data_IF_346889367558
#
_entry.id   IF_346889367558
#
_cell.length_a   1.000
_cell.length_b   1.000
_cell.length_c   1.000
_cell.angle_alpha   90.00
_cell.angle_beta   90.00
_cell.angle_gamma   90.00
#
_symmetry.space_group_name_H-M   'P 1'
#
loop_
_entity.id
_entity.type
_entity.pdbx_description
1 polymer ?
#
# COMPACT_ATOMS: atom_id res chain seq x y z
N UNK A 1 7.48 -10.58 9.85
CA UNK A 1 7.73 -10.91 8.70
C UNK A 1 9.02 -11.31 8.52
N UNK A 2 10.14 -11.06 8.96
CA UNK A 2 11.55 -11.33 8.77
C UNK A 2 11.37 -12.71 9.95
N UNK A 3 11.01 -12.44 11.62
CA UNK A 3 10.99 -13.74 12.32
C UNK A 3 10.48 -14.83 11.76
N UNK A 4 8.78 -14.37 11.37
CA UNK A 4 8.47 -15.85 10.87
C UNK A 4 8.93 -16.45 9.73
N UNK A 5 9.96 -15.90 8.59
CA UNK A 5 10.02 -16.13 7.51
C UNK A 5 11.69 -16.88 7.41
N UNK A 6 12.71 -16.67 8.64
CA UNK A 6 13.56 -17.32 9.42
C UNK A 6 13.41 -18.76 9.85
N UNK A 7 11.79 -18.48 10.87
CA UNK A 7 11.33 -19.71 11.55
C UNK A 7 10.59 -20.64 10.42
N UNK A 8 10.05 -20.39 9.50
CA UNK A 8 9.75 -21.06 8.32
C UNK A 8 10.77 -21.56 7.35
N UNK A 9 12.21 -21.05 6.96
CA UNK A 9 12.92 -21.92 6.30
C UNK A 9 13.46 -22.88 7.18
N UNK A 10 13.82 -22.71 8.74
CA UNK A 10 14.05 -23.51 9.60
C UNK A 10 13.36 -24.93 9.59
N UNK A 11 12.01 -24.89 9.92
CA UNK A 11 11.47 -26.47 9.88
C UNK A 11 11.34 -26.99 9.00
N UNK A 12 11.60 -26.68 7.67
CA UNK A 12 11.12 -27.95 6.56
C UNK A 12 12.53 -28.34 5.51
N UNK A 13 12.06 -28.78 4.70
CA UNK A 13 12.57 -29.12 3.74
C UNK A 13 13.86 -27.90 3.43
N UNK A 14 14.90 -28.70 2.52
CA UNK A 14 16.04 -27.40 2.02
C UNK A 14 15.39 -26.63 1.06
N UNK A 15 15.74 -25.16 0.87
CA UNK A 15 14.83 -24.40 0.27
C UNK A 15 15.04 -24.51 -1.16
N UNK A 16 14.51 -24.32 -2.06
CA UNK A 16 14.07 -25.01 -3.58
C UNK A 16 14.53 -23.45 -4.01
N UNK A 17 15.80 -22.75 -4.39
CA UNK A 17 16.09 -21.59 -5.54
C UNK A 17 15.55 -21.65 -6.67
N UNK A 18 14.79 -21.01 -7.27
CA UNK A 18 14.69 -20.38 -8.65
C UNK A 18 14.68 -19.41 -9.37
N UNK A 19 15.88 -19.33 -9.94
CA UNK A 19 16.20 -17.96 -10.86
C UNK A 19 15.31 -18.12 -12.10
N UNK A 20 15.19 -16.87 -12.63
CA UNK A 20 14.34 -16.13 -13.57
C UNK A 20 15.19 -14.81 -14.25
N UNK A 21 15.35 -14.94 -15.48
CA UNK A 21 16.23 -14.11 -16.09
C UNK A 21 15.55 -14.01 -17.98
N UNK A 22 15.15 -12.47 -17.74
CA UNK A 22 14.18 -11.71 -19.08
C UNK A 22 15.21 -11.28 -19.97
N UNK A 23 14.83 -11.49 -20.68
CA UNK A 23 16.09 -10.57 -22.04
C UNK A 23 15.70 -9.55 -23.40
N UNK A 24 15.48 -9.20 -24.17
CA UNK A 24 15.77 -8.73 -25.71
C UNK A 24 16.47 -9.92 -26.57
N UNK A 25 17.57 -10.44 -26.01
CA UNK A 25 18.41 -11.75 -26.20
C UNK A 25 17.74 -12.97 -26.10
N UNK A 26 16.73 -13.48 -25.45
CA UNK A 26 16.03 -14.21 -25.30
C UNK A 26 14.77 -15.21 -25.93
N UNK A 27 14.31 -15.79 -26.67
CA UNK A 27 13.37 -16.08 -27.56
C UNK A 27 11.47 -15.38 -27.18
N UNK A 28 10.94 -15.36 -28.08
CA UNK A 28 9.14 -14.89 -27.44
C UNK A 28 8.35 -16.04 -27.32
N UNK A 29 9.03 -17.16 -27.29
CA UNK A 29 8.42 -18.35 -26.74
C UNK A 29 8.01 -18.65 -25.42
N UNK A 30 6.52 -19.21 -25.54
CA UNK A 30 6.23 -19.78 -23.90
C UNK A 30 7.39 -20.82 -23.58
N UNK A 31 8.11 -20.82 -22.13
CA UNK A 31 9.20 -21.85 -21.99
C UNK A 31 7.90 -22.70 -21.43
N UNK A 32 8.25 -23.53 -21.58
CA UNK A 32 7.25 -25.15 -21.20
C UNK A 32 8.67 -25.82 -20.31
N UNK A 33 8.18 -26.46 -19.40
CA UNK A 33 9.18 -27.83 -18.76
C UNK A 33 9.43 -28.55 -19.50
N UNK A 34 10.42 -29.57 -19.81
CA UNK A 34 11.08 -30.56 -20.36
C UNK A 34 9.96 -31.88 -19.82
N UNK A 35 9.55 -32.59 -20.53
CA UNK A 35 8.92 -33.99 -20.30
C UNK A 35 9.72 -34.73 -19.14
N UNK A 36 11.12 -34.93 -19.77
CA UNK A 36 11.75 -35.61 -18.46
C UNK A 36 12.13 -35.02 -17.18
N UNK A 37 12.26 -36.26 -16.50
CA UNK A 37 11.94 -36.26 -15.13
C UNK A 37 13.42 -36.95 -14.24
N UNK A 38 14.09 -36.66 -13.94
CA UNK A 38 15.05 -37.15 -13.08
C UNK A 38 15.09 -36.72 -11.73
N UNK A 39 14.43 -38.05 -10.85
CA UNK A 39 14.52 -38.15 -9.44
C UNK A 39 15.64 -38.34 -9.48
N UNK A 40 16.64 -38.11 -8.54
CA UNK A 40 17.51 -38.39 -7.95
C UNK A 40 17.18 -39.12 -6.92
N UNK A 41 17.25 -40.47 -6.67
CA UNK A 41 16.97 -41.84 -5.83
C UNK A 41 18.45 -41.93 -4.97
N UNK A 42 19.53 -41.24 -5.26
CA UNK A 42 20.44 -41.17 -4.16
C UNK A 42 20.37 -40.46 -3.62
N UNK A 43 19.61 -39.82 -3.09
CA UNK A 43 19.72 -38.75 -2.11
C UNK A 43 18.75 -39.34 -1.07
N UNK A 44 19.05 -39.26 0.27
CA UNK A 44 18.40 -39.78 1.25
C UNK A 44 17.68 -39.12 2.04
N UNK A 45 17.63 -37.82 1.77
CA UNK A 45 16.76 -36.46 2.26
C UNK A 45 15.71 -36.35 1.38
N UNK A 46 14.73 -36.00 2.17
CA UNK A 46 13.25 -35.82 0.91
C UNK A 46 13.29 -33.93 0.79
N UNK A 47 13.35 -33.34 -0.51
CA UNK A 47 13.43 -32.56 -0.76
C UNK A 47 12.79 -32.00 -2.05
N UNK A 48 12.68 -30.83 -2.46
CA UNK A 48 11.72 -30.63 -3.79
C UNK A 48 12.89 -30.64 -5.04
N UNK A 49 12.10 -31.07 -6.08
CA UNK A 49 13.10 -31.14 -7.26
C UNK A 49 12.33 -30.31 -8.61
N UNK A 50 12.93 -29.29 -9.12
CA UNK A 50 12.51 -28.49 -10.01
C UNK A 50 12.94 -28.59 -11.71
N UNK A 51 12.34 -28.77 -12.54
CA UNK A 51 12.68 -28.30 -13.75
C UNK A 51 11.72 -27.62 -14.90
N UNK A 52 12.30 -26.33 -15.17
CA UNK A 52 14.08 -26.25 -15.15
C UNK A 52 14.08 -25.12 -13.77
N UNK A 53 15.32 -25.21 -12.91
CA UNK A 53 15.78 -24.65 -11.78
C UNK A 53 15.84 -23.18 -12.14
N UNK A 54 16.47 -22.93 -13.78
CA UNK A 54 16.50 -21.56 -14.16
C UNK A 54 15.64 -21.15 -15.46
N UNK A 55 14.72 -20.09 -15.70
CA UNK A 55 14.03 -19.72 -17.32
C UNK A 55 15.07 -18.33 -17.88
N UNK A 56 14.58 -18.64 -18.52
CA UNK A 56 15.51 -17.93 -19.38
C UNK A 56 14.05 -17.57 -20.61
N UNK A 57 13.77 -16.28 -20.60
CA UNK A 57 12.62 -16.12 -21.22
C UNK A 57 12.97 -14.46 -21.85
N UNK A 58 12.64 -14.69 -22.89
CA UNK A 58 11.97 -13.08 -23.46
C UNK A 58 10.80 -12.42 -22.95
N UNK A 59 11.02 -11.39 -23.55
CA UNK A 59 9.98 -9.83 -22.93
C UNK A 59 8.62 -10.19 -23.10
N UNK A 60 8.23 -10.91 -24.33
CA UNK A 60 6.74 -11.03 -24.92
C UNK A 60 6.12 -12.03 -25.66
N UNK A 61 4.74 -12.49 -25.38
CA UNK A 61 4.45 -13.24 -25.95
C UNK A 61 2.45 -12.81 -26.84
N UNK A 62 2.33 -14.13 -27.29
CA UNK A 62 0.76 -14.15 -27.70
C UNK A 62 -0.55 -14.19 -26.92
N UNK A 63 -1.04 -12.60 -26.08
CA UNK A 63 -1.72 -13.08 -24.78
C UNK A 63 -2.47 -14.22 -24.80
N UNK A 64 -3.32 -14.75 -26.10
CA UNK A 64 -3.91 -16.40 -25.79
C UNK A 64 -3.41 -17.55 -25.52
N UNK A 65 -1.95 -17.35 -26.44
CA UNK A 65 -1.04 -18.72 -25.54
C UNK A 65 -0.97 -18.52 -24.19
N UNK A 66 -0.57 -17.03 -24.31
CA UNK A 66 -0.20 -16.92 -22.22
C UNK A 66 -1.77 -17.74 -21.48
N UNK A 67 -2.76 -16.97 -21.94
CA UNK A 67 -4.13 -16.67 -20.71
C UNK A 67 -4.41 -18.49 -20.72
N UNK A 68 -3.85 -19.19 -21.73
CA UNK A 68 -4.15 -20.96 -22.47
C UNK A 68 -3.40 -21.63 -21.52
N UNK A 69 -2.33 -21.04 -21.35
CA UNK A 69 -0.98 -21.94 -20.63
C UNK A 69 -1.23 -21.55 -19.37
N UNK A 70 -1.61 -20.93 -18.73
CA UNK A 70 -2.09 -19.97 -17.29
C UNK A 70 -3.30 -20.97 -17.07
N UNK A 71 -4.54 -21.12 -17.76
CA UNK A 71 -5.49 -21.85 -17.31
C UNK A 71 -5.09 -23.38 -18.05
N UNK A 72 -4.31 -24.07 -18.56
CA UNK A 72 -3.91 -25.73 -18.08
C UNK A 72 -2.93 -25.52 -17.39
N UNK A 73 -2.38 -24.85 -16.94
CA UNK A 73 -1.72 -24.74 -15.55
C UNK A 73 -2.43 -25.31 -14.16
N UNK A 74 -3.39 -24.02 -14.40
CA UNK A 74 -4.15 -24.75 -13.02
C UNK A 74 -4.95 -25.89 -13.37
N UNK A 75 -5.73 -25.78 -14.10
CA UNK A 75 -6.31 -27.48 -14.46
C UNK A 75 -5.26 -28.79 -14.15
N UNK A 76 -3.96 -28.55 -14.81
CA UNK A 76 -3.25 -29.42 -13.81
C UNK A 76 -3.15 -29.85 -12.92
N UNK A 77 -2.55 -28.61 -11.98
CA UNK A 77 -2.50 -28.58 -10.72
C UNK A 77 -3.83 -29.17 -9.77
N UNK A 78 -5.07 -28.91 -10.34
CA UNK A 78 -6.23 -29.22 -9.55
C UNK A 78 -6.14 -30.71 -10.02
N UNK A 79 -6.30 -31.47 -11.21
CA UNK A 79 -6.21 -33.09 -11.59
C UNK A 79 -4.98 -33.49 -10.95
N UNK A 80 -4.28 -33.37 -10.77
CA UNK A 80 -2.89 -34.30 -10.13
C UNK A 80 -3.30 -33.83 -8.77
N UNK A 81 -4.15 -33.08 -7.96
CA UNK A 81 -4.41 -32.88 -6.53
C UNK A 81 -4.13 -32.22 -5.78
N UNK A 82 -3.14 -31.00 -6.40
CA UNK A 82 -2.65 -29.94 -5.13
C UNK A 82 -3.88 -29.02 -5.42
N UNK A 83 -4.03 -28.28 -3.77
CA UNK A 83 -5.02 -27.74 -3.54
C UNK A 83 -4.51 -25.85 -3.96
N UNK A 84 -5.39 -25.30 -4.75
CA UNK A 84 -4.69 -24.19 -4.77
C UNK A 84 -5.55 -23.13 -3.65
N UNK A 85 -5.13 -22.57 -2.98
CA UNK A 85 -5.43 -20.83 -2.90
C UNK A 85 -6.20 -20.38 -3.30
N UNK A 86 -7.52 -20.66 -3.67
CA UNK A 86 -8.35 -19.51 -4.29
C UNK A 86 -7.87 -17.93 -4.12
N UNK A 87 -7.44 -17.56 -4.93
CA UNK A 87 -7.28 -15.70 -5.11
C UNK A 87 -8.99 -15.34 -5.04
N UNK A 88 -9.03 -15.10 -4.21
CA UNK A 88 -10.83 -13.62 -3.45
C UNK A 88 -10.27 -12.90 -4.26
N UNK A 89 -10.48 -12.89 -5.72
CA UNK A 89 -10.50 -11.25 -6.40
C UNK A 89 -11.88 -10.58 -5.70
N UNK A 90 -11.58 -9.12 -5.16
CA UNK A 90 -12.48 -8.38 -4.49
C UNK A 90 -12.92 -7.67 -5.78
N UNK A 91 -13.49 -8.33 -6.44
CA UNK A 91 -13.92 -7.19 -7.73
C UNK A 91 -15.12 -8.43 -9.02
N UNK A 92 -16.00 -8.29 -8.09
CA UNK A 92 -17.38 -8.46 -8.69
C UNK A 92 -18.62 -8.44 -8.40
N UNK A 93 -18.82 -7.63 -7.63
CA UNK A 93 -20.33 -7.47 -7.05
C UNK A 93 -20.48 -5.89 -8.14
N UNK A 94 -21.27 -6.27 -9.59
CA UNK A 94 -22.15 -5.54 -10.25
C UNK A 94 -23.38 -4.89 -8.55
N UNK A 95 -23.16 -3.76 -8.05
CA UNK A 95 -24.58 -3.55 -7.74
C UNK A 95 -25.48 -2.56 -8.43
N UNK A 96 -26.23 -3.16 -8.97
CA UNK A 96 -27.11 -3.02 -9.35
C UNK A 96 -28.10 -2.40 -8.73
N UNK A 97 -27.99 -0.85 -8.26
CA UNK A 97 -28.93 -0.37 -7.09
C UNK A 97 -27.98 1.00 -6.89
N UNK A 98 -27.96 1.86 -8.00
CA UNK A 98 -27.94 3.12 -8.16
C UNK A 98 -29.07 4.04 -7.70
N UNK A 99 -28.64 4.69 -6.86
CA UNK A 99 -30.33 5.65 -6.37
C UNK A 99 -29.82 6.54 -7.39
N UNK A 100 -31.33 7.22 -8.00
CA UNK A 100 -31.65 8.10 -8.95
C UNK A 100 -30.70 9.64 -9.35
N UNK A 101 -29.96 9.27 -7.84
CA UNK A 101 -29.12 10.62 -7.75
C UNK A 101 -27.66 10.44 -8.52
N UNK A 102 -27.21 9.20 -8.41
CA UNK A 102 -25.93 8.72 -8.96
C UNK A 102 -26.37 8.60 -10.23
N UNK A 103 -27.34 8.22 -11.04
CA UNK A 103 -27.53 8.38 -12.12
C UNK A 103 -27.46 9.59 -13.02
N UNK A 104 -28.25 10.75 -12.74
CA UNK A 104 -28.16 12.58 -12.94
C UNK A 104 -26.58 12.60 -12.60
N UNK A 105 -25.77 12.52 -11.65
CA UNK A 105 -24.32 12.98 -11.70
C UNK A 105 -24.05 12.37 -12.84
N UNK A 106 -23.88 11.37 -13.05
CA UNK A 106 -22.96 9.99 -14.03
C UNK A 106 -23.41 10.88 -15.27
N UNK A 107 -24.52 10.80 -15.44
CA UNK A 107 -25.14 11.72 -17.13
C UNK A 107 -24.81 12.87 -17.06
N UNK A 108 -24.74 13.68 -16.05
CA UNK A 108 -23.55 15.18 -16.26
C UNK A 108 -22.17 14.98 -16.46
N UNK A 109 -21.78 14.55 -15.98
CA UNK A 109 -19.99 14.21 -15.92
C UNK A 109 -19.96 13.34 -17.32
N UNK A 110 -20.84 12.55 -18.23
CA UNK A 110 -20.75 11.90 -19.35
C UNK A 110 -21.13 13.18 -20.48
N UNK A 111 -21.60 14.16 -20.32
CA UNK A 111 -22.44 15.36 -21.03
C UNK A 111 -21.05 16.74 -21.11
N UNK A 112 -20.53 16.39 -20.03
CA UNK A 112 -19.66 17.64 -19.80
C UNK A 112 -18.18 16.70 -20.41
N UNK A 113 -17.68 15.69 -19.94
CA UNK A 113 -16.41 15.34 -20.25
C UNK A 113 -16.23 13.93 -21.22
N UNK A 114 -17.15 13.73 -22.06
CA UNK A 114 -17.63 12.43 -22.55
C UNK A 114 -18.13 11.10 -22.17
N UNK A 115 -17.96 10.14 -22.98
CA UNK A 115 -17.88 8.89 -22.42
C UNK A 115 -16.62 7.86 -22.02
N UNK A 116 -17.18 7.43 -21.14
CA UNK A 116 -16.51 6.37 -20.49
C UNK A 116 -15.47 5.64 -21.36
N UNK A 117 -13.51 6.41 -21.39
CA UNK A 117 -13.16 5.46 -22.28
C UNK A 117 -12.87 3.99 -21.87
N UNK A 118 -13.41 2.81 -22.63
CA UNK A 118 -13.18 1.29 -22.39
C UNK A 118 -11.87 1.37 -22.49
N UNK A 119 -11.36 0.42 -21.56
CA UNK A 119 -10.28 -0.26 -20.94
C UNK A 119 -9.81 -1.22 -22.72
N UNK A 120 -9.47 -0.49 -23.24
CA UNK A 120 -8.53 -1.17 -24.79
C UNK A 120 -7.81 -2.40 -24.13
N UNK A 121 -8.52 -3.60 -24.33
CA UNK A 121 -7.15 -4.80 -23.51
C UNK A 121 -6.21 -4.60 -24.31
N UNK A 122 -5.19 -4.82 -23.58
CA UNK A 122 -3.45 -4.55 -24.18
C UNK A 122 -3.57 -5.54 -24.93
N UNK A 123 -2.89 -5.12 -26.57
CA UNK A 123 -2.70 -6.25 -27.72
C UNK A 123 -1.20 -6.59 -27.24
N UNK A 124 -0.48 -6.57 -26.25
CA UNK A 124 1.01 -6.91 -26.19
C UNK A 124 0.72 -7.57 -24.04
N UNK A 125 0.88 -8.58 -23.90
CA UNK A 125 1.08 -9.77 -23.32
C UNK A 125 2.72 -9.95 -22.74
N UNK A 126 2.90 -9.85 -21.21
CA UNK A 126 4.15 -10.30 -21.30
C UNK A 126 4.47 -11.88 -21.64
N UNK A 127 5.94 -12.26 -21.85
CA UNK A 127 6.03 -13.87 -21.93
C UNK A 127 5.66 -14.58 -20.27
N UNK A 128 5.71 -15.38 -20.25
CA UNK A 128 5.37 -16.75 -19.60
C UNK A 128 6.40 -18.14 -19.48
N UNK A 129 6.58 -18.10 -18.41
CA UNK A 129 7.57 -19.76 -18.37
C UNK A 129 6.87 -20.26 -17.26
N UNK A 130 6.69 -21.59 -17.70
CA UNK A 130 6.14 -22.99 -16.59
C UNK A 130 7.83 -23.89 -15.98
N UNK A 131 7.69 -23.85 -14.65
CA UNK A 131 8.45 -24.73 -13.74
C UNK A 131 7.61 -25.61 -13.41
N UNK A 132 8.35 -27.21 -13.86
CA UNK A 132 7.41 -28.41 -13.21
C UNK A 132 8.23 -28.32 -11.88
N UNK A 133 7.65 -28.84 -10.55
CA UNK A 133 8.06 -29.21 -9.40
C UNK A 133 7.21 -30.34 -8.78
N UNK A 134 8.40 -31.21 -7.89
CA UNK A 134 7.76 -32.44 -7.84
C UNK A 134 8.43 -32.47 -6.09
N UNK A 135 7.58 -33.54 -5.53
CA UNK A 135 8.81 -34.17 -3.96
C UNK A 135 9.45 -35.23 -4.50
N UNK A 136 10.78 -35.32 -3.83
CA UNK A 136 11.92 -36.81 -4.60
C UNK A 136 11.61 -37.91 -3.48
N UNK A 137 10.92 -37.94 -2.29
CA UNK A 137 10.64 -39.18 -1.54
C UNK A 137 8.63 -38.97 -1.36
N UNK A 138 8.38 -40.40 -0.73
CA UNK A 138 6.81 -40.31 -0.28
C UNK A 138 6.85 -39.62 0.74
N UNK A 139 5.88 -38.57 1.19
CA UNK A 139 5.83 -37.95 2.74
C UNK A 139 4.93 -39.06 3.49
N UNK A 140 5.60 -39.18 4.89
CA UNK A 140 4.88 -39.55 5.93
C UNK A 140 3.28 -39.84 6.06
N UNK A 141 2.81 -41.31 6.40
CA UNK A 141 1.21 -41.59 6.50
C UNK A 141 0.60 -40.17 7.16
N UNK A 142 -0.20 -39.49 6.65
CA UNK A 142 -0.70 -38.49 7.11
C UNK A 142 -0.03 -36.89 6.82
N UNK A 143 0.92 -37.28 6.44
CA UNK A 143 2.34 -35.49 6.19
C UNK A 143 1.79 -34.75 5.39
N UNK A 144 1.62 -33.45 5.12
CA UNK A 144 0.98 -32.46 4.58
C UNK A 144 2.51 -31.78 4.09
N UNK A 145 3.65 -31.88 2.99
CA UNK A 145 4.29 -30.57 2.67
C UNK A 145 4.25 -29.70 2.03
N UNK A 146 4.19 -28.46 2.46
CA UNK A 146 3.58 -27.29 1.18
C UNK A 146 4.47 -26.70 1.14
N UNK A 147 4.34 -26.57 -0.18
CA UNK A 147 5.75 -25.64 -0.86
C UNK A 147 4.97 -24.49 -0.90
N UNK A 148 5.74 -23.06 -0.62
CA UNK A 148 5.31 -21.71 -0.53
C UNK A 148 6.62 -20.75 -1.70
N UNK A 149 6.10 -20.82 -2.63
CA UNK A 149 6.84 -19.76 -3.20
C UNK A 149 6.89 -18.31 -3.40
N UNK A 150 7.83 -17.70 -2.93
CA UNK A 150 7.71 -16.23 -2.72
C UNK A 150 8.80 -15.72 -3.66
N UNK A 151 8.75 -14.56 -3.99
CA UNK A 151 9.73 -13.65 -4.50
C UNK A 151 11.00 -13.28 -3.73
N UNK A 152 12.05 -13.25 -4.32
CA UNK A 152 12.78 -13.32 -2.76
C UNK A 152 13.96 -11.97 -3.22
N UNK A 153 14.27 -11.85 -4.19
CA UNK A 153 15.05 -10.41 -4.95
C UNK A 153 14.94 -10.29 -6.34
N UNK A 154 15.70 -8.89 -7.16
CA UNK A 154 15.29 -8.86 -7.95
C UNK A 154 14.06 -8.37 -8.64
N UNK A 155 13.57 -8.03 -9.56
CA UNK A 155 13.10 -6.69 -10.70
C UNK A 155 11.46 -7.99 -9.81
N UNK A 156 10.61 -6.63 -9.57
CA UNK A 156 9.11 -7.43 -9.05
C UNK A 156 8.30 -7.41 -10.72
N UNK A 157 8.68 -7.14 -11.61
CA UNK A 157 7.84 -7.11 -12.66
C UNK A 157 7.58 -8.35 -12.92
N UNK A 158 8.51 -9.19 -12.43
CA UNK A 158 8.50 -11.15 -13.05
C UNK A 158 7.80 -11.60 -11.65
N UNK A 159 6.55 -12.15 -11.71
CA UNK A 159 5.78 -12.54 -10.90
C UNK A 159 5.40 -13.74 -11.15
N UNK A 160 4.32 -14.21 -10.38
CA UNK A 160 4.39 -15.82 -10.02
C UNK A 160 2.43 -15.44 -10.43
N UNK A 161 1.85 -16.34 -10.97
CA UNK A 161 0.80 -15.86 -11.63
C UNK A 161 -0.20 -17.55 -11.14
N UNK A 162 0.75 -18.77 -11.04
CA UNK A 162 -0.19 -20.25 -10.62
C UNK A 162 1.06 -20.80 -9.52
N UNK A 163 0.42 -21.50 -8.95
CA UNK A 163 1.71 -22.17 -7.89
C UNK A 163 2.39 -21.72 -6.98
N UNK A 164 1.65 -20.79 -6.15
CA UNK A 164 2.75 -20.08 -5.33
C UNK A 164 2.45 -21.10 -4.03
N UNK A 165 1.45 -21.72 -3.79
CA UNK A 165 1.06 -22.62 -2.69
C UNK A 165 0.83 -23.68 -3.39
N UNK A 166 1.16 -24.89 -2.88
CA UNK A 166 1.21 -26.56 -3.55
C UNK A 166 1.40 -27.05 -2.23
N UNK A 167 0.40 -27.98 -2.17
CA UNK A 167 0.57 -29.25 -0.85
C UNK A 167 0.50 -30.55 -1.62
N UNK A 168 1.52 -31.19 -1.00
CA UNK A 168 2.07 -32.32 -1.65
C UNK A 168 1.53 -33.55 -0.06
N UNK A 169 1.01 -34.63 -0.64
CA UNK A 169 0.57 -35.57 0.23
C UNK A 169 0.86 -36.75 -0.39
N UNK A 170 0.54 -37.97 0.60
CA UNK A 170 0.81 -39.35 0.30
C UNK A 170 0.28 -39.82 -1.47
N UNK A 171 -0.33 -39.09 -1.83
CA UNK A 171 -1.61 -39.37 -2.92
C UNK A 171 -1.19 -38.39 -4.37
N UNK A 172 -0.28 -37.26 -4.09
CA UNK A 172 0.22 -36.89 -5.20
C UNK A 172 1.86 -36.42 -5.20
N UNK A 173 2.66 -36.62 -4.26
CA UNK A 173 3.90 -37.06 -3.93
C UNK A 173 4.99 -36.54 -5.11
N UNK A 174 4.10 -37.79 -6.64
CA UNK A 174 4.86 -38.46 -7.12
C UNK A 174 4.29 -37.63 -8.60
N UNK A 175 3.27 -36.61 -8.66
CA UNK A 175 2.28 -35.93 -9.38
C UNK A 175 3.53 -34.91 -9.46
N UNK A 176 3.45 -34.41 -11.32
CA UNK A 176 3.97 -33.03 -11.49
C UNK A 176 3.31 -31.71 -10.58
N UNK A 177 3.64 -31.08 -9.96
CA UNK A 177 3.37 -29.71 -10.00
C UNK A 177 3.70 -28.66 -10.85
N UNK A 178 2.83 -27.70 -10.91
CA UNK A 178 3.53 -26.48 -11.79
C UNK A 178 3.13 -25.14 -11.40
N UNK A 179 4.47 -24.01 -11.36
CA UNK A 179 4.73 -22.71 -10.75
C UNK A 179 4.79 -22.20 -12.62
N UNK A 180 3.56 -21.26 -12.77
CA UNK A 180 3.38 -20.44 -13.49
C UNK A 180 4.15 -19.10 -13.44
N UNK A 181 5.50 -19.15 -14.26
CA UNK A 181 6.08 -17.44 -14.04
C UNK A 181 5.78 -16.36 -14.91
N UNK A 182 4.96 -15.18 -14.89
CA UNK A 182 4.93 -14.04 -16.03
C UNK A 182 5.73 -12.85 -16.13
N UNK A 183 5.98 -12.50 -16.71
CA UNK A 183 6.70 -11.04 -16.96
C UNK A 183 5.49 -9.90 -17.26
N UNK A 184 6.19 -8.67 -16.81
CA UNK A 184 5.12 -7.93 -16.68
C UNK A 184 5.36 -6.93 -18.48
N UNK A 185 4.28 -7.02 -19.34
CA UNK A 185 4.94 -6.78 -20.66
C UNK A 185 5.28 -5.11 -20.37
N UNK A 186 5.43 -4.55 -19.96
CA UNK A 186 6.27 -3.43 -19.54
C UNK A 186 7.58 -3.80 -19.88
N UNK A 187 8.02 -4.83 -19.17
CA UNK A 187 9.72 -5.11 -18.72
C UNK A 187 10.08 -5.66 -20.22
N UNK A 188 10.89 -4.11 -20.78
CA UNK A 188 11.75 -4.49 -22.16
C UNK A 188 13.34 -4.34 -21.77
N UNK A 189 14.00 -4.51 -20.73
CA UNK A 189 15.10 -4.70 -20.45
C UNK A 189 15.69 -5.62 -20.15
N UNK A 190 16.86 -6.17 -20.18
CA UNK A 190 17.55 -7.24 -19.68
C UNK A 190 17.23 -7.45 -17.82
N UNK A 191 16.45 -8.23 -17.46
CA UNK A 191 16.44 -8.25 -15.60
C UNK A 191 16.50 -9.70 -15.52
N UNK A 192 16.14 -10.01 -13.79
CA UNK A 192 16.16 -10.77 -13.74
C UNK A 192 15.26 -11.41 -11.77
N UNK A 193 14.94 -12.15 -11.28
CA UNK A 193 13.73 -12.46 -10.11
C UNK A 193 14.79 -13.66 -9.78
N UNK A 194 15.04 -13.98 -8.53
CA UNK A 194 15.26 -15.01 -8.01
C UNK A 194 13.58 -15.33 -6.56
N UNK A 195 13.54 -16.50 -6.84
CA UNK A 195 12.42 -16.76 -6.06
C UNK A 195 12.66 -18.64 -5.30
N UNK A 196 12.19 -17.92 -4.00
CA UNK A 196 12.68 -19.04 -3.16
C UNK A 196 11.29 -19.94 -2.97
N UNK A 197 11.47 -21.05 -3.07
CA UNK A 197 10.49 -22.32 -2.45
C UNK A 197 10.99 -22.70 -1.05
N UNK A 198 9.89 -22.72 0.03
CA UNK A 198 10.19 -22.94 1.20
C UNK A 198 8.76 -24.24 1.92
N UNK A 199 9.41 -24.97 2.36
CA UNK A 199 8.38 -26.25 3.02
C UNK A 199 8.08 -25.77 4.43
N UNK A 200 8.37 -25.33 4.93
CA UNK A 200 8.09 -24.31 6.40
C UNK A 200 6.45 -24.88 6.97
N UNK A 201 6.44 -25.05 8.34
CA UNK A 201 4.98 -25.05 8.81
C UNK A 201 5.03 -23.46 9.35
N UNK A 202 3.99 -22.95 7.57
CA UNK A 202 3.42 -21.78 8.36
C UNK A 202 2.79 -21.06 9.29
N UNK A 203 1.95 -21.82 9.89
CA UNK A 203 1.10 -21.61 10.94
C UNK A 203 1.46 -21.86 12.32
N UNK A 204 2.24 -22.70 12.28
CA UNK A 204 3.34 -22.64 13.56
C UNK A 204 4.95 -21.46 13.84
N UNK A 205 5.22 -21.08 12.79
CA UNK A 205 5.91 -19.76 12.09
C UNK A 205 5.46 -18.39 12.90
N UNK A 206 4.18 -18.24 12.53
CA UNK A 206 3.44 -17.15 12.54
C UNK A 206 2.71 -17.21 14.15
N UNK A 207 2.28 -18.30 14.56
CA UNK A 207 2.13 -18.56 16.10
C UNK A 207 3.18 -18.33 16.85
N UNK A 208 4.55 -18.62 16.59
CA UNK A 208 5.52 -18.25 17.14
C UNK A 208 5.78 -16.59 17.29
N UNK A 209 5.72 -16.30 16.05
CA UNK A 209 5.96 -14.91 15.86
C UNK A 209 4.83 -13.63 16.55
N UNK A 210 4.02 -14.10 16.79
CA UNK A 210 2.89 -13.55 17.26
C UNK A 210 3.16 -13.38 19.15
N UNK A 211 3.18 -14.69 19.34
CA UNK A 211 4.03 -14.88 20.73
C UNK A 211 5.03 -14.14 20.72
N UNK A 212 6.05 -14.11 20.35
CA UNK A 212 7.34 -13.09 20.67
C UNK A 212 6.93 -11.79 20.57
N UNK A 213 5.98 -11.45 19.64
CA UNK A 213 5.30 -10.17 19.77
C UNK A 213 4.84 -10.09 20.88
N UNK A 214 3.64 -10.73 20.97
CA UNK A 214 3.08 -10.33 22.89
C UNK A 214 3.64 -10.15 23.94
N UNK A 215 4.55 -11.09 23.95
CA UNK A 215 5.54 -10.92 25.21
C UNK A 215 6.60 -9.30 25.02
N UNK A 216 6.64 -9.25 23.86
CA UNK A 216 7.51 -7.74 23.71
C UNK A 216 6.25 -6.81 23.72
N UNK A 217 5.49 -6.66 23.53
CA UNK A 217 3.96 -5.72 23.97
C UNK A 217 4.05 -5.96 25.76
N UNK A 218 3.79 -7.02 26.08
CA UNK A 218 3.52 -7.22 27.83
C UNK A 218 4.86 -6.62 28.26
N UNK A 219 5.96 -6.75 27.66
CA UNK A 219 7.43 -5.76 28.25
C UNK A 219 7.76 -3.96 28.16
N UNK A 220 7.24 -4.24 26.91
CA UNK A 220 6.94 -2.61 26.73
C UNK A 220 5.99 -2.02 28.05
N UNK A 221 4.66 -2.37 27.99
CA UNK A 221 3.39 -2.25 28.75
C UNK A 221 4.16 -2.15 30.43
N UNK A 222 4.83 -3.09 30.85
CA UNK A 222 5.64 -3.28 32.16
C UNK A 222 6.20 -2.05 32.05
N UNK A 223 7.19 -1.76 31.03
CA UNK A 223 8.57 -0.67 31.19
C UNK A 223 7.39 0.78 31.16
N UNK A 224 6.42 1.02 30.27
CA UNK A 224 5.44 1.84 30.58
C UNK A 224 5.07 2.59 31.70
N UNK A 225 4.52 1.43 32.87
CA UNK A 225 3.77 1.29 33.84
C UNK A 225 4.73 1.73 34.73
N UNK A 226 6.23 1.31 34.70
CA UNK A 226 7.11 1.87 35.53
C UNK A 226 8.03 3.19 35.43
N UNK A 227 8.23 3.76 34.29
CA UNK A 227 8.92 4.37 33.61
C UNK A 227 8.12 5.91 33.27
N UNK A 228 6.86 5.43 32.71
CA UNK A 228 6.43 6.80 31.97
C UNK A 228 5.76 8.05 33.57
N UNK A 229 6.34 9.37 33.73
CA UNK A 229 5.96 10.07 34.39
C UNK A 229 4.44 10.19 34.40
N UNK A 230 4.02 9.79 35.67
CA UNK A 230 2.30 10.38 36.16
C UNK A 230 2.01 11.46 35.96
N UNK A 231 1.83 12.54 35.36
CA UNK A 231 1.62 13.74 35.72
C UNK A 231 0.74 13.99 36.67
N UNK A 232 0.67 15.33 37.47
CA UNK A 232 -0.53 15.66 38.34
C UNK A 232 -1.94 15.53 38.13
N UNK A 233 -1.98 15.98 36.54
CA UNK A 233 -3.26 16.07 35.88
C UNK A 233 -3.76 14.80 35.36
N UNK A 234 -3.03 13.66 35.48
CA UNK A 234 -3.75 12.20 35.26
C UNK A 234 -4.45 11.77 36.55
N UNK A 235 -5.84 12.39 37.02
CA UNK A 235 -6.18 11.90 38.19
C UNK A 235 -7.68 11.49 37.36
N UNK A 236 -7.97 10.07 37.52
CA UNK A 236 -9.32 9.68 37.67
C UNK A 236 -10.52 10.74 38.01
N UNK A 237 -11.25 11.23 37.38
CA UNK A 237 -12.24 12.08 37.59
C UNK A 237 -13.28 11.45 38.24
N UNK A 238 -13.65 10.32 37.93
CA UNK A 238 -14.80 9.65 38.73
C UNK A 238 -14.18 7.87 39.38
N UNK A 239 -15.05 7.10 39.95
CA UNK A 239 -14.77 5.99 40.40
C UNK A 239 -15.38 5.11 38.98
N UNK A 240 -14.32 3.87 38.35
CA UNK A 240 -14.38 3.48 37.78
C UNK A 240 -15.47 2.42 37.43
N UNK A 241 -17.14 2.56 37.41
CA UNK A 241 -18.24 2.08 37.08
C UNK A 241 -18.69 1.84 35.83
N UNK A 242 -19.19 0.97 34.99
CA UNK A 242 -19.22 1.00 33.94
C UNK A 242 -20.51 1.97 33.22
N UNK A 243 -21.50 2.46 34.27
CA UNK A 243 -22.09 3.51 34.08
C UNK A 243 -21.35 5.24 34.10
N UNK A 244 -20.33 5.29 34.57
CA UNK A 244 -19.91 6.03 34.71
C UNK A 244 -19.04 6.53 33.67
N UNK A 245 -17.72 5.39 33.28
CA UNK A 245 -17.23 5.50 31.60
C UNK A 245 -18.27 5.71 30.31
N UNK A 246 -19.10 4.97 30.40
CA UNK A 246 -20.15 5.26 29.38
C UNK A 246 -20.35 7.00 29.47
N UNK A 247 -21.13 7.44 30.57
CA UNK A 247 -21.23 8.85 30.84
C UNK A 247 -20.24 9.89 30.69
N UNK A 248 -18.92 9.35 31.49
CA UNK A 248 -17.83 10.11 31.12
C UNK A 248 -17.67 10.06 29.43
N UNK A 249 -17.89 9.30 28.54
CA UNK A 249 -16.99 8.85 27.44
C UNK A 249 -18.30 9.53 25.81
N UNK A 250 -19.67 9.95 26.41
CA UNK A 250 -20.58 10.69 26.13
C UNK A 250 -20.36 12.31 26.46
N UNK A 251 -20.07 12.81 27.53
CA UNK A 251 -19.32 13.72 27.93
C UNK A 251 -17.94 14.54 27.23
N UNK A 252 -17.11 13.52 26.93
CA UNK A 252 -16.28 13.68 26.02
C UNK A 252 -16.77 14.80 24.50
N UNK A 253 -17.54 13.88 24.22
CA UNK A 253 -18.31 14.52 22.71
C UNK A 253 -18.66 15.56 22.69
N UNK A 254 -19.77 15.63 24.07
CA UNK A 254 -19.92 16.74 24.53
C UNK A 254 -19.44 18.02 24.69
N UNK A 255 -18.10 17.86 25.59
CA UNK A 255 -17.56 18.99 25.55
C UNK A 255 -16.50 19.08 24.16
N UNK A 256 -16.29 18.75 23.45
CA UNK A 256 -15.82 18.81 22.24
C UNK A 256 -16.58 19.32 21.11
N UNK A 257 -18.15 19.42 20.94
CA UNK A 257 -18.66 20.19 20.22
C UNK A 257 -19.04 21.66 20.72
N UNK A 258 -18.81 21.47 22.54
CA UNK A 258 -18.95 22.93 22.94
C UNK A 258 -17.77 23.80 22.34
N UNK A 259 -16.67 23.47 22.09
CA UNK A 259 -15.46 24.36 21.87
C UNK A 259 -15.66 25.47 21.03
N UNK A 260 -15.19 26.56 21.33
CA UNK A 260 -15.55 27.62 20.08
C UNK A 260 -14.81 27.21 19.29
N UNK A 261 -15.40 27.94 18.20
CA UNK A 261 -15.33 27.46 16.67
C UNK A 261 -15.16 25.69 16.15
N UNK A 262 -15.95 24.95 16.76
CA UNK A 262 -15.96 23.56 16.86
C UNK A 262 -15.91 23.66 15.16
N UNK A 263 -17.16 24.18 14.58
CA UNK A 263 -17.50 23.53 13.40
C UNK A 263 -16.72 24.09 12.13
N UNK A 264 -16.10 25.33 12.26
CA UNK A 264 -14.61 25.65 11.41
C UNK A 264 -13.47 24.65 11.62
N UNK A 265 -13.24 24.19 12.48
CA UNK A 265 -12.11 23.17 13.00
C UNK A 265 -12.84 21.93 12.55
N UNK A 266 -13.59 21.44 12.36
CA UNK A 266 -14.12 20.49 11.55
C UNK A 266 -14.02 20.28 10.15
N UNK A 267 -14.64 21.69 9.85
CA UNK A 267 -14.37 21.83 8.67
C UNK A 267 -13.03 21.86 8.11
N UNK A 268 -11.77 22.35 8.50
CA UNK A 268 -10.33 22.33 8.56
C UNK A 268 -10.20 20.54 8.60
N UNK A 269 -10.66 20.15 9.62
CA UNK A 269 -10.29 19.21 9.50
C UNK A 269 -10.76 17.93 8.80
N UNK A 270 -11.58 18.07 7.79
CA UNK A 270 -12.55 17.50 6.74
C UNK A 270 -11.83 17.88 5.37
N UNK A 271 -11.59 19.29 5.35
CA UNK A 271 -11.12 19.67 3.75
C UNK A 271 -9.91 19.99 3.58
N UNK A 272 -8.94 20.00 4.32
CA UNK A 272 -7.67 20.78 4.11
C UNK A 272 -7.13 19.37 3.80
N UNK A 273 -6.96 18.18 3.54
CA UNK A 273 -6.26 17.07 2.95
C UNK A 273 -7.36 16.85 1.62
N UNK A 274 -8.22 17.71 0.91
CA UNK A 274 -9.21 17.41 0.22
C UNK A 274 -8.17 16.95 -0.89
N UNK A 275 -7.68 17.84 -1.37
CA UNK A 275 -6.65 17.15 -2.60
C UNK A 275 -6.34 16.33 -2.95
N UNK A 276 -5.07 16.37 -1.74
CA UNK A 276 -4.09 15.18 -1.21
C UNK A 276 -4.97 13.40 -1.50
N UNK A 277 -6.07 13.52 -0.06
CA UNK A 277 -6.92 12.38 -0.13
C UNK A 277 -7.32 11.94 -1.34
N UNK A 278 -7.71 12.40 -2.48
CA UNK A 278 -7.83 11.87 -4.02
C UNK A 278 -6.76 11.57 -4.68
N UNK A 279 -5.75 12.36 -4.69
CA UNK A 279 -4.71 11.95 -5.30
C UNK A 279 -3.78 10.72 -4.91
N UNK A 280 -3.84 10.77 -3.26
CA UNK A 280 -2.88 9.64 -3.08
C UNK A 280 -3.69 8.28 -3.22
N UNK A 281 -4.62 7.83 -3.67
CA UNK A 281 -5.54 6.54 -3.98
C UNK A 281 -5.32 6.56 -5.40
N UNK A 282 -4.77 7.52 -6.22
CA UNK A 282 -4.79 7.16 -7.59
C UNK A 282 -3.18 7.83 -8.52
N UNK A 283 -2.28 7.87 -7.63
CA UNK A 283 -1.01 7.91 -8.02
C UNK A 283 -0.49 6.45 -8.26
N UNK A 284 -0.80 5.27 -7.39
CA UNK A 284 0.08 4.14 -7.87
C UNK A 284 -0.89 3.64 -9.35
N UNK A 285 -2.40 3.71 -9.54
CA UNK A 285 -2.87 3.35 -10.61
C UNK A 285 -2.20 4.41 -11.59
N UNK A 286 -1.88 5.36 -11.50
CA UNK A 286 -1.93 6.49 -12.79
C UNK A 286 -0.26 6.20 -12.83
N UNK A 287 0.91 6.06 -12.12
CA UNK A 287 2.32 5.39 -12.35
C UNK A 287 2.43 3.80 -13.23
N UNK A 288 1.26 2.85 -13.03
CA UNK A 288 1.27 1.80 -13.52
C UNK A 288 0.73 1.84 -14.86
N UNK A 289 -0.77 2.05 -15.10
CA UNK A 289 -1.43 2.44 -16.45
C UNK A 289 -0.96 2.98 -17.38
N UNK A 290 -0.75 2.15 -18.30
CA UNK A 290 -0.31 2.37 -19.67
C UNK A 290 -0.51 3.89 -20.34
N UNK A 291 0.30 4.57 -20.86
CA UNK A 291 0.34 5.78 -21.58
C UNK A 291 -0.95 6.11 -22.85
N UNK A 292 -1.51 4.93 -22.91
CA UNK A 292 -2.84 4.92 -23.84
C UNK A 292 -3.54 5.10 -23.29
N UNK A 293 -3.82 4.96 -21.77
CA UNK A 293 -4.73 4.96 -21.12
C UNK A 293 -4.46 6.43 -19.97
N UNK A 294 -4.06 6.95 -20.10
CA UNK A 294 -3.63 8.29 -19.75
C UNK A 294 -2.23 8.33 -18.39
N UNK A 295 -2.16 6.93 -18.25
CA UNK A 295 -1.08 6.87 -17.29
C UNK A 295 0.26 6.78 -17.62
N UNK A 296 1.66 6.46 -16.37
CA UNK A 296 2.96 6.53 -17.26
C UNK A 296 3.49 5.36 -17.76
N UNK A 297 2.76 4.24 -17.58
CA UNK A 297 3.26 3.13 -18.03
C UNK A 297 4.47 2.31 -16.96
N UNK A 298 5.13 2.91 -15.76
CA UNK A 298 6.54 2.01 -14.83
C UNK A 298 5.72 0.97 -14.36
N UNK A 299 6.65 0.06 -14.92
CA UNK A 299 7.14 -1.26 -14.01
C UNK A 299 6.95 -1.12 -12.57
N UNK A 300 5.70 -2.30 -11.88
CA UNK A 300 5.88 -2.77 -10.14
C UNK A 300 7.26 -2.12 -9.57
N UNK A 301 8.34 -2.53 -10.11
CA UNK A 301 9.55 -2.23 -9.57
C UNK A 301 10.27 -0.70 -9.47
N UNK A 302 9.78 -0.20 -10.73
CA UNK A 302 9.80 0.80 -10.88
C UNK A 302 8.93 2.16 -9.67
N UNK A 303 7.58 1.43 -9.58
CA UNK A 303 6.90 2.32 -8.79
C UNK A 303 7.50 2.34 -7.62
N UNK A 304 7.77 0.79 -6.85
CA UNK A 304 8.26 0.67 -5.99
C UNK A 304 9.36 1.58 -5.28
N UNK A 305 10.25 2.10 -6.26
CA UNK A 305 11.36 3.01 -6.47
C UNK A 305 10.75 4.29 -6.16
N UNK A 306 9.81 4.59 -6.86
CA UNK A 306 9.43 6.21 -7.43
C UNK A 306 8.61 6.80 -5.79
N UNK A 307 7.92 5.45 -5.68
CA UNK A 307 7.33 5.82 -4.74
C UNK A 307 7.43 5.72 -3.41
N UNK A 308 8.04 4.32 -3.31
CA UNK A 308 8.28 3.69 -1.66
C UNK A 308 9.52 4.17 -1.49
N UNK A 309 10.63 4.21 -2.38
CA UNK A 309 11.62 5.02 -1.88
C UNK A 309 11.47 6.99 -1.65
N UNK A 310 12.18 7.01 -2.69
CA UNK A 310 12.12 8.54 -3.15
C UNK A 310 10.90 9.11 -2.66
N UNK A 311 10.12 8.98 -2.89
CA UNK A 311 8.20 9.30 -2.40
C UNK A 311 8.74 9.45 -0.47
N UNK A 312 8.87 8.61 -0.10
CA UNK A 312 9.04 8.73 1.75
C UNK A 312 10.38 9.50 1.90
N UNK A 313 11.45 9.17 1.69
CA UNK A 313 12.44 10.39 1.37
C UNK A 313 11.87 11.73 1.31
N UNK A 314 11.04 12.15 0.45
CA UNK A 314 10.31 13.20 0.61
C UNK A 314 9.39 13.89 1.58
N UNK A 315 8.72 12.90 1.50
CA UNK A 315 7.19 13.24 2.93
C UNK A 315 8.58 13.45 4.40
N UNK A 316 9.48 12.64 4.30
CA UNK A 316 10.15 12.65 5.57
C UNK A 316 10.80 13.59 5.78
N UNK A 317 11.29 14.25 4.75
CA UNK A 317 12.21 15.65 5.12
C UNK A 317 11.41 17.07 5.08
N UNK A 318 10.56 16.69 4.25
CA UNK A 318 9.58 17.70 4.34
C UNK A 318 8.76 17.88 5.93
N UNK A 319 8.63 16.74 6.20
CA UNK A 319 7.89 16.65 7.57
C UNK A 319 8.86 17.27 8.74
N UNK A 320 10.83 16.84 8.55
CA UNK A 320 11.32 17.16 9.60
C UNK A 320 11.66 18.58 9.83
N UNK A 321 11.70 19.50 8.78
CA UNK A 321 11.29 20.91 8.08
C UNK A 321 10.38 21.58 8.59
N UNK A 322 9.41 20.79 7.89
CA UNK A 322 8.37 21.58 8.52
C UNK A 322 7.76 21.85 10.09
N UNK A 323 8.66 20.60 11.46
CA UNK A 323 8.37 20.83 12.35
C UNK A 323 9.73 21.92 12.75
N UNK A 324 11.03 22.05 12.31
CA UNK A 324 11.58 22.63 12.86
C UNK A 324 11.19 24.16 13.00
N UNK A 325 10.88 24.48 11.18
CA UNK A 325 9.57 26.39 11.56
C UNK A 325 9.20 26.36 12.07
N UNK A 326 7.95 25.44 12.43
CA UNK A 326 6.92 25.58 13.02
C UNK A 326 7.51 25.96 13.87
N UNK A 327 8.05 24.90 15.06
CA UNK A 327 8.76 25.20 16.44
C UNK A 327 9.93 26.42 16.46
N UNK A 328 10.39 26.88 15.53
CA UNK A 328 11.09 28.35 15.62
C UNK A 328 9.77 29.30 15.73
N UNK A 329 8.91 29.48 15.00
CA UNK A 329 8.49 30.77 14.39
C UNK A 329 6.77 30.48 14.85
N UNK A 330 6.13 29.57 15.28
CA UNK A 330 4.70 29.30 15.59
C UNK A 330 3.78 29.10 14.33
N UNK A 331 3.36 28.10 14.71
CA UNK A 331 1.86 27.60 13.72
C UNK A 331 1.40 28.82 12.87
N UNK A 332 0.65 29.86 13.23
CA UNK A 332 0.16 30.77 12.80
C UNK A 332 0.61 31.33 11.42
N UNK A 333 2.29 31.65 11.68
CA UNK A 333 3.07 31.97 10.66
C UNK A 333 3.42 31.17 9.10
N UNK A 334 3.45 30.00 9.81
CA UNK A 334 3.72 29.24 8.91
C UNK A 334 2.43 27.95 8.32
N UNK A 335 1.23 28.53 9.11
CA UNK A 335 -0.03 27.74 8.29
C UNK A 335 0.36 27.77 6.62
N UNK A 336 0.14 29.08 6.47
CA UNK A 336 -0.28 29.76 5.07
C UNK A 336 1.14 29.04 4.43
N UNK A 337 2.35 29.26 4.12
CA UNK A 337 3.34 28.39 3.36
C UNK A 337 3.31 26.81 4.05
N UNK A 338 2.48 26.60 4.79
CA UNK A 338 2.37 24.96 4.82
C UNK A 338 1.30 24.38 3.67
N UNK A 339 0.64 25.53 4.05
CA UNK A 339 -0.93 25.07 2.62
C UNK A 339 -0.93 25.00 1.88
N UNK A 340 -0.07 26.22 1.11
CA UNK A 340 0.68 26.42 -0.30
C UNK A 340 1.15 25.48 -0.76
N UNK A 341 1.90 24.61 0.27
CA UNK A 341 2.99 23.67 -0.26
C UNK A 341 2.13 22.65 -0.62
N UNK A 342 1.39 21.80 0.56
CA UNK A 342 0.25 20.72 0.44
C UNK A 342 -0.37 21.10 -1.25
N UNK A 343 -0.77 22.11 -1.18
CA UNK A 343 -1.69 22.27 -2.63
C UNK A 343 -0.78 22.55 -3.93
N UNK A 344 0.33 23.28 -3.82
CA UNK A 344 1.06 23.82 -5.46
C UNK A 344 1.61 22.23 -5.91
N UNK A 345 2.12 21.68 -5.40
CA UNK A 345 3.18 20.35 -5.24
C UNK A 345 2.36 19.32 -6.11
N UNK A 346 0.52 19.33 -5.90
CA UNK A 346 -0.63 18.38 -7.13
C UNK A 346 -0.12 19.03 -7.87
N UNK A 347 0.42 19.98 -8.74
CA UNK A 347 0.68 20.36 -10.05
C UNK A 347 1.92 19.25 -10.79
N UNK A 348 2.46 18.95 -9.60
CA UNK A 348 3.51 17.77 -10.56
C UNK A 348 2.63 16.86 -11.56
N UNK A 349 1.81 15.94 -10.52
CA UNK A 349 0.86 15.53 -10.83
C UNK A 349 -0.13 15.34 -12.66
N UNK A 350 -0.28 17.02 -12.46
CA UNK A 350 -1.16 18.06 -13.87
C UNK A 350 0.12 18.07 -14.78
N UNK A 351 1.73 18.19 -14.81
CA UNK A 351 2.70 18.00 -15.26
C UNK A 351 3.05 16.95 -16.38
N UNK A 352 2.85 15.58 -15.31
CA UNK A 352 3.42 13.97 -15.22
C UNK A 352 1.89 13.70 -16.29
N UNK A 353 0.59 13.78 -16.10
CA UNK A 353 -0.36 12.90 -17.02
C UNK A 353 -0.85 14.21 -18.12
N UNK A 354 0.24 15.18 -18.39
CA UNK A 354 -0.01 16.10 -19.75
C UNK A 354 1.22 15.56 -20.54
N UNK A 355 2.87 15.58 -19.81
CA UNK A 355 3.40 15.24 -20.61
C UNK A 355 3.75 13.85 -21.01
N UNK A 356 3.71 12.95 -19.88
CA UNK A 356 3.93 11.79 -19.58
C UNK A 356 5.36 11.62 -20.45
N UNK A 357 6.50 12.05 -19.27
CA UNK A 357 7.54 11.64 -19.75
C UNK A 357 8.08 10.54 -19.32
N UNK A 358 9.22 10.01 -20.54
CA UNK A 358 10.21 8.86 -20.54
C UNK A 358 11.13 8.73 -19.39
N UNK A 359 11.37 9.70 -18.90
CA UNK A 359 12.81 10.46 -17.85
C UNK A 359 12.13 9.74 -16.35
N UNK A 360 13.05 8.36 -16.15
CA UNK A 360 12.93 8.25 -14.52
C UNK A 360 12.75 9.11 -13.80
N UNK A 361 14.25 9.72 -14.01
CA UNK A 361 14.49 11.10 -13.19
C UNK A 361 13.48 12.57 -13.03
N UNK A 362 13.03 12.36 -14.25
CA UNK A 362 12.22 13.29 -14.51
C UNK A 362 10.94 13.45 -13.42
N UNK A 363 9.94 11.99 -13.85
CA UNK A 363 9.17 11.36 -13.12
C UNK A 363 9.60 10.94 -10.75
N UNK A 364 10.74 10.90 -10.70
CA UNK A 364 11.43 11.14 -9.19
C UNK A 364 11.28 12.07 -8.91
N UNK A 365 11.89 13.02 -9.68
CA UNK A 365 11.32 14.51 -9.25
C UNK A 365 10.60 14.94 -8.69
N UNK A 366 9.29 15.00 -9.71
CA UNK A 366 7.96 15.38 -9.87
C UNK A 366 7.82 15.09 -8.42
N UNK A 367 7.41 13.39 -8.13
CA UNK A 367 7.01 12.51 -6.87
C UNK A 367 7.52 13.33 -5.89
N UNK A 368 9.44 13.46 -5.71
CA UNK A 368 9.72 13.99 -4.90
C UNK A 368 9.17 15.08 -4.35
N UNK A 369 8.69 15.79 -5.09
CA UNK A 369 8.36 17.81 -4.97
C UNK A 369 7.05 17.86 -4.37
N UNK A 370 6.49 16.55 -4.74
CA UNK A 370 4.93 16.61 -3.88
C UNK A 370 4.88 16.12 -2.87
N UNK A 371 5.51 14.84 -2.36
CA UNK A 371 5.70 14.04 -1.37
C UNK A 371 6.27 15.15 -0.26
N UNK A 372 7.46 15.89 -0.71
CA UNK A 372 8.09 17.06 0.18
C UNK A 372 7.26 17.94 0.48
N UNK A 373 6.50 18.23 -0.20
CA UNK A 373 5.26 20.11 -0.27
C UNK A 373 4.20 19.14 0.54
N UNK A 374 3.67 17.82 0.57
CA UNK A 374 2.89 17.02 1.30
C UNK A 374 3.28 16.68 2.92
N UNK A 375 4.25 16.58 2.87
CA UNK A 375 4.91 16.44 4.58
C UNK A 375 5.28 17.26 4.92
N UNK A 376 5.62 19.07 4.23
CA UNK A 376 5.63 20.06 5.04
C UNK A 376 4.41 20.48 5.65
N UNK A 377 3.36 20.12 4.72
CA UNK A 377 1.89 20.80 4.85
C UNK A 377 1.47 20.35 5.96
N UNK A 378 1.41 18.70 6.25
CA UNK A 378 0.91 17.90 6.82
C UNK A 378 1.11 18.47 8.25
N UNK A 379 2.78 18.76 8.73
CA UNK A 379 2.93 18.99 9.87
C UNK A 379 1.78 20.28 10.37
N UNK A 380 1.31 21.18 9.40
CA UNK A 380 0.72 22.47 9.85
C UNK A 380 -0.90 21.91 10.31
N UNK A 381 -0.92 21.04 9.35
CA UNK A 381 -2.48 20.02 10.05
C UNK A 381 -2.34 19.48 11.31
N UNK A 382 -1.19 18.72 11.61
CA UNK A 382 -0.81 17.66 12.78
C UNK A 382 -0.95 18.97 14.04
N UNK A 383 -0.21 19.67 14.41
CA UNK A 383 0.04 20.73 15.18
C UNK A 383 -1.13 21.97 15.12
N UNK A 384 -2.20 22.03 14.44
CA UNK A 384 -3.38 21.97 14.26
C UNK A 384 -3.96 21.25 15.22
N UNK A 385 -4.38 20.11 14.94
CA UNK A 385 -5.39 19.05 15.94
C UNK A 385 -5.05 18.92 17.36
N UNK A 386 -3.84 19.52 18.11
CA UNK A 386 -2.95 19.08 18.78
C UNK A 386 -3.17 20.41 19.38
N UNK A 387 -3.47 21.63 18.93
CA UNK A 387 -3.76 22.85 19.60
C UNK A 387 -5.52 22.66 19.58
N UNK A 388 -6.43 22.42 18.95
CA UNK A 388 -7.48 22.07 19.11
C UNK A 388 -8.38 21.15 20.16
N UNK A 389 -7.13 20.08 20.10
CA UNK A 389 -7.56 19.37 21.57
C UNK A 389 -7.24 19.64 22.55
N UNK A 390 -6.49 21.06 23.28
CA UNK A 390 -6.00 21.39 24.36
C UNK A 390 -7.00 21.53 25.05
N UNK A 391 -7.23 20.98 26.68
CA UNK A 391 -8.09 21.37 27.47
C UNK A 391 -8.19 20.30 28.36
N UNK A 392 -9.08 19.76 29.19
CA UNK A 392 -9.52 18.72 30.54
C UNK A 392 -9.23 17.87 29.66
N UNK A 393 -10.15 17.12 28.57
CA UNK A 393 -9.98 16.08 27.65
C UNK A 393 -9.14 15.77 26.79
N UNK A 394 -8.10 16.47 26.88
CA UNK A 394 -7.25 16.67 25.49
C UNK A 394 -6.64 15.51 24.43
N UNK A 395 -6.80 14.37 25.34
CA UNK A 395 -6.59 13.09 24.85
C UNK A 395 -7.46 12.40 23.84
N UNK A 396 -8.72 12.50 24.52
CA UNK A 396 -10.10 12.24 23.98
C UNK A 396 -10.30 13.13 22.74
N UNK A 397 -10.53 14.28 22.98
CA UNK A 397 -10.63 15.50 22.15
C UNK A 397 -9.61 15.36 20.82
N UNK A 398 -8.36 15.01 20.95
CA UNK A 398 -7.15 14.74 19.79
C UNK A 398 -7.62 13.01 19.19
N UNK A 399 -8.07 12.50 19.90
CA UNK A 399 -9.04 10.99 19.29
C UNK A 399 -9.74 11.34 18.20
N UNK A 400 -10.77 12.29 18.88
CA UNK A 400 -12.04 12.84 17.89
C UNK A 400 -11.23 13.57 16.56
N UNK A 401 -10.56 14.47 17.14
CA UNK A 401 -10.01 15.25 15.81
C UNK A 401 -9.24 14.02 14.64
N UNK A 402 -8.60 12.93 14.71
CA UNK A 402 -8.10 12.44 14.35
C UNK A 402 -9.10 11.37 13.94
N UNK A 403 -10.28 10.86 13.96
CA UNK A 403 -11.45 10.36 13.53
C UNK A 403 -12.05 11.36 12.47
N UNK A 404 -12.03 12.97 12.61
CA UNK A 404 -12.65 13.61 11.38
C UNK A 404 -11.57 13.82 10.39
N UNK A 405 -10.37 13.74 11.30
CA UNK A 405 -9.03 13.77 9.97
C UNK A 405 -9.25 12.16 8.53
N UNK A 406 -9.62 10.80 9.45
CA UNK A 406 -10.06 9.43 8.65
C UNK A 406 -10.72 9.76 7.84
N UNK A 407 -11.89 10.22 8.25
CA UNK A 407 -13.26 10.66 7.60
C UNK A 407 -12.93 11.67 6.42
N UNK A 408 -11.89 12.92 6.14
CA UNK A 408 -11.59 13.75 5.69
C UNK A 408 -10.90 13.10 4.43
N UNK A 409 -10.29 12.09 4.77
CA UNK A 409 -9.35 11.08 3.97
C UNK A 409 -10.31 9.99 3.26
N UNK A 410 -11.26 9.27 3.48
CA UNK A 410 -11.87 8.07 2.89
C UNK A 410 -12.99 8.56 2.64
N UNK A 411 -13.65 9.85 2.39
CA UNK A 411 -14.85 9.93 2.23
C UNK A 411 -14.02 10.55 0.41
N UNK A 412 -13.38 11.76 0.49
CA UNK A 412 -13.13 11.83 -1.16
C UNK A 412 -12.38 11.08 -1.95
N UNK A 413 -11.46 9.78 -0.74
CA UNK A 413 -10.75 8.82 -1.47
C UNK A 413 -11.53 7.59 -1.89
N UNK A 414 -12.96 7.50 -1.69
CA UNK A 414 -13.61 6.69 -2.01
C UNK A 414 -14.45 7.30 -3.30
N UNK A 415 -14.71 8.38 -3.85
CA UNK A 415 -15.11 9.10 -4.92
C UNK A 415 -14.02 9.09 -6.20
N UNK A 416 -13.24 9.49 -5.49
CA UNK A 416 -11.51 9.70 -6.26
C UNK A 416 -11.43 8.51 -7.70
N UNK A 417 -11.28 6.80 -7.76
CA UNK A 417 -11.44 5.84 -8.56
C UNK A 417 -12.66 6.26 -9.63
N UNK A 418 -13.82 6.41 -8.68
CA UNK A 418 -15.43 6.14 -10.02
C UNK A 418 -14.59 7.84 -10.52
N UNK A 419 -14.53 9.19 -9.89
CA UNK A 419 -14.03 10.24 -10.68
C UNK A 419 -13.28 10.01 -11.74
N UNK A 420 -12.14 9.32 -11.55
CA UNK A 420 -10.96 9.46 -12.88
C UNK A 420 -11.48 8.73 -13.75
N UNK A 421 -12.43 7.26 -13.63
CA UNK A 421 -12.73 6.63 -14.68
C UNK A 421 -13.19 6.84 -15.55
N UNK A 422 -14.69 8.13 -14.80
CA UNK A 422 -15.30 9.17 -15.83
C UNK A 422 -14.66 9.94 -16.72
N UNK A 423 -13.71 10.81 -15.94
CA UNK A 423 -13.37 12.15 -16.77
C UNK A 423 -11.82 11.57 -17.43
N UNK A 424 -11.04 10.96 -16.99
CA UNK A 424 -9.29 10.86 -17.06
C UNK A 424 -8.49 10.64 -16.25
N UNK A 425 -7.01 10.88 -16.83
CA UNK A 425 -6.14 10.93 -15.27
C UNK A 425 -5.94 12.30 -15.07
N UNK A 426 -5.73 13.19 -16.83
CA UNK A 426 -5.25 14.32 -16.95
C UNK A 426 -7.01 15.36 -16.25
N UNK A 427 -7.92 15.18 -16.54
CA UNK A 427 -8.98 16.01 -16.28
C UNK A 427 -8.92 15.87 -14.61
N UNK A 428 -9.05 14.58 -14.17
CA UNK A 428 -8.87 14.48 -12.77
C UNK A 428 -7.52 15.11 -11.97
N UNK A 429 -6.77 15.56 -12.34
CA UNK A 429 -5.49 15.92 -11.74
C UNK A 429 -6.05 17.91 -11.75
N UNK A 430 -6.31 17.99 -13.11
CA UNK A 430 -7.07 19.38 -12.86
C UNK A 430 -8.15 19.75 -11.86
N UNK A 431 -9.04 18.81 -11.75
CA UNK A 431 -10.37 18.83 -10.61
C UNK A 431 -9.42 18.63 -8.82
N UNK A 432 -8.15 17.59 -8.87
CA UNK A 432 -7.28 18.09 -7.90
C UNK A 432 -6.75 19.48 -7.29
N UNK A 433 -6.25 19.92 -8.67
CA UNK A 433 -6.13 21.25 -8.00
C UNK A 433 -7.36 22.48 -8.03
N UNK A 434 -8.47 22.38 -8.43
CA UNK A 434 -9.36 22.84 -8.39
C UNK A 434 -9.92 22.92 -6.98
N UNK A 435 -9.81 21.62 -6.06
CA UNK A 435 -10.38 21.22 -4.72
C UNK A 435 -9.27 21.73 -3.51
N UNK A 436 -7.81 22.28 -4.71
CA UNK A 436 -6.84 22.64 -3.64
C UNK A 436 -7.18 24.20 -2.98
N UNK A 437 -8.42 24.68 -3.86
CA UNK A 437 -9.35 25.98 -2.92
C UNK A 437 -9.67 25.45 -1.97
N UNK A 438 -10.43 24.85 -1.72
CA UNK A 438 -10.99 24.12 -0.40
C UNK A 438 -10.21 24.23 0.59
N UNK A 439 -8.94 23.80 0.43
CA UNK A 439 -7.94 24.07 1.37
C UNK A 439 -7.35 25.33 1.85
N UNK A 440 -7.11 26.16 1.04
CA UNK A 440 -6.84 27.71 0.88
C UNK A 440 -7.50 28.27 1.68
N UNK A 441 -9.63 27.91 1.29
CA UNK A 441 -10.13 28.71 1.85
C UNK A 441 -10.32 28.34 3.43
N UNK A 442 -10.46 27.23 3.77
CA UNK A 442 -10.68 26.53 5.20
C UNK A 442 -9.47 27.06 5.88
N UNK A 443 -8.36 27.27 5.34
CA UNK A 443 -6.99 28.07 6.43
C UNK A 443 -7.73 29.41 6.71
N UNK A 444 -8.19 30.08 6.02
CA UNK A 444 -8.58 31.56 6.02
C UNK A 444 -9.48 31.60 7.25
N UNK A 445 -10.28 30.67 7.46
CA UNK A 445 -11.03 31.04 8.67
C UNK A 445 -10.75 30.32 9.61
N UNK A 446 -9.62 29.69 10.21
CA UNK A 446 -9.09 29.28 11.56
C UNK A 446 -8.29 30.46 12.26
N UNK A 447 -8.49 30.63 13.53
CA UNK A 447 -7.92 31.34 14.21
C UNK A 447 -6.77 30.20 15.12
N UNK A 448 -5.95 30.94 15.17
CA UNK A 448 -4.49 30.22 15.69
C UNK A 448 -3.88 31.32 16.66
N UNK A 449 -3.61 31.35 18.33
CA UNK A 449 -2.83 32.43 18.85
C UNK A 449 -1.22 32.32 18.29
N UNK A 450 -1.10 33.72 17.97
CA UNK A 450 0.29 34.07 17.72
C UNK A 450 1.48 33.35 18.37
N UNK A 451 1.69 33.10 19.51
CA UNK A 451 2.30 32.88 20.13
C UNK A 451 2.43 30.87 20.07
N UNK A 452 1.71 30.42 19.80
CA UNK A 452 1.23 28.69 19.74
C UNK A 452 2.60 28.37 19.52
N UNK A 453 3.56 26.82 19.71
CA UNK A 453 4.49 26.60 18.92
C UNK A 453 5.43 27.05 19.31
N UNK A 454 5.64 28.03 19.77
CA UNK A 454 7.23 28.65 19.62
C UNK A 454 7.94 28.44 21.12
N UNK A 455 9.27 27.40 20.74
CA UNK A 455 9.70 27.23 21.89
C UNK A 455 10.65 28.42 23.09
N UNK A 456 10.60 29.53 22.52
CA UNK A 456 11.32 30.39 23.20
C UNK A 456 10.47 30.94 24.74
N UNK A 457 9.20 31.09 24.54
CA UNK A 457 8.38 31.36 25.56
C UNK A 457 7.89 29.81 26.45
N UNK A 458 7.97 28.69 25.80
CA UNK A 458 7.59 27.50 27.28
C UNK A 458 8.86 27.93 28.09
N UNK A 459 9.76 27.94 27.67
CA UNK A 459 11.23 28.07 28.66
C UNK A 459 11.06 29.67 29.53
N UNK A 460 10.77 29.98 29.02
CA UNK A 460 9.93 31.05 30.15
C UNK A 460 9.07 31.37 31.19
N UNK A 461 8.28 30.71 30.59
CA UNK A 461 6.96 30.24 31.49
C UNK A 461 7.51 28.64 32.41
N UNK A 462 8.46 28.38 32.27
CA UNK A 462 8.96 27.24 33.50
C UNK A 462 10.05 28.12 34.21
N UNK A 463 10.69 28.70 33.59
CA UNK A 463 11.39 29.75 35.00
C UNK A 463 10.74 31.15 35.74
N UNK A 464 9.60 30.68 35.28
CA UNK A 464 8.69 31.78 36.24
C UNK A 464 7.43 31.16 36.83
N UNK A 465 7.65 29.96 36.82
CA UNK A 465 6.77 28.91 37.88
C UNK A 465 7.75 27.78 38.72
#
# INVERSE_FOLDING_TARGET
MILAGLLESNTGLTPLNLEIKTGPEYANEIVLPSTDYIIDANNEEMHFVASPSTLEIGTTADPHAVDSINAWVKCQNIANGFVLAEAKNPSQTKDENSSGIGEKINTFIKETFGEKRERTEHKLTGNMGVIKVCLSQKPGKGEKVVLNTVHKSGDQSIYLTQGDRLEFTEENWDKPAYIAVQIDPKLKEASNASFESTSGNISLAWSITFFVLAGFFIAICLYHKYILPKPKSDKAVCEATASNIFKEFFATFVTFFQKKQVWVAVLFMLLYRLPEAQLVKLINPFLLDPKELGGLGLTTGQVGLVYGTIGILGLTIGGIIGGIVAAKRGLKKWLWPMAWSISLTCATFVYLSYYQPDSLFVINLCVFIEQFGYGFGFTAYMLYLIYFSDGEHKTAHYAICTAFMALGMMLPGMAAGWLQELIGYKHFFYWVMICCAATIAVCAFIKIDPNYGKKEIEEKEIETK
#
